data_IF_714671235585
#
_entry.id   IF_714671235585
#
_cell.length_a   1.000
_cell.length_b   1.000
_cell.length_c   1.000
_cell.angle_alpha   90.00
_cell.angle_beta   90.00
_cell.angle_gamma   90.00
#
_symmetry.space_group_name_H-M   'P 1'
#
loop_
_entity.id
_entity.type
_entity.pdbx_description
1 polymer ?
#
# COMPACT_ATOMS: atom_id res chain seq x y z
N UNK A 1 -4.33 21.94 -2.88
CA UNK A 1 -4.66 21.66 -3.86
C UNK A 1 -3.19 22.97 -4.87
N UNK A 2 -2.37 21.89 -5.62
CA UNK A 2 -1.41 22.19 -6.60
C UNK A 2 -1.57 23.20 -7.34
N UNK A 3 -1.42 24.49 -7.60
CA UNK A 3 -1.72 25.49 -8.77
C UNK A 3 -1.22 24.73 -10.27
N UNK A 4 -0.38 24.16 -10.10
CA UNK A 4 0.14 23.49 -11.56
C UNK A 4 -0.29 21.95 -11.16
N UNK A 5 -1.53 21.23 -10.72
CA UNK A 5 -1.89 20.19 -10.68
C UNK A 5 -2.55 19.67 -11.41
N UNK A 6 -2.01 18.90 -12.57
CA UNK A 6 -2.42 17.57 -13.97
C UNK A 6 -2.44 16.68 -13.31
N UNK A 7 -3.48 15.99 -13.81
CA UNK A 7 -3.73 14.35 -13.19
C UNK A 7 -2.44 13.57 -14.31
N UNK A 8 -2.23 13.66 -15.98
CA UNK A 8 -1.82 13.63 -16.93
C UNK A 8 -0.50 13.73 -17.13
N UNK A 9 -0.44 14.69 -16.56
CA UNK A 9 1.49 15.55 -16.10
C UNK A 9 2.32 14.33 -15.50
N UNK A 10 3.63 14.28 -16.26
CA UNK A 10 4.83 13.54 -15.58
C UNK A 10 5.08 13.99 -13.78
N UNK A 11 4.89 15.39 -14.09
CA UNK A 11 5.02 15.35 -12.75
C UNK A 11 4.62 15.10 -11.93
N UNK A 12 3.14 15.31 -12.07
CA UNK A 12 2.12 14.38 -10.96
C UNK A 12 2.46 13.27 -10.83
N UNK A 13 2.57 12.53 -11.70
CA UNK A 13 2.63 10.78 -11.72
C UNK A 13 4.17 10.94 -10.85
N UNK A 14 5.12 11.65 -10.93
CA UNK A 14 6.64 11.45 -10.29
C UNK A 14 6.31 11.91 -8.56
N UNK A 15 5.69 12.77 -8.74
CA UNK A 15 5.10 13.65 -7.47
C UNK A 15 4.50 12.13 -6.18
N UNK A 16 3.48 11.75 -6.86
CA UNK A 16 2.80 10.99 -6.24
C UNK A 16 3.76 9.30 -5.33
N UNK A 17 4.15 9.23 -6.49
CA UNK A 17 5.48 8.12 -6.77
C UNK A 17 6.34 8.37 -5.67
N UNK A 18 7.30 9.57 -5.31
CA UNK A 18 7.92 10.11 -4.55
C UNK A 18 7.08 10.42 -3.40
N UNK A 19 6.29 10.12 -2.68
CA UNK A 19 5.51 10.81 -1.53
C UNK A 19 5.57 9.88 -0.71
N UNK A 20 5.03 8.65 -2.27
CA UNK A 20 4.15 7.44 -1.22
C UNK A 20 5.73 6.73 -1.01
N UNK A 21 7.02 6.89 -1.70
CA UNK A 21 7.99 6.42 -1.46
C UNK A 21 8.58 6.61 -0.51
N UNK A 22 8.15 7.84 0.14
CA UNK A 22 9.13 8.89 1.56
C UNK A 22 8.81 8.55 2.89
N UNK A 23 6.85 8.27 2.73
CA UNK A 23 6.00 7.88 3.36
C UNK A 23 6.44 6.58 3.75
N UNK A 24 6.48 5.67 3.33
CA UNK A 24 6.62 3.74 3.43
C UNK A 24 8.33 3.71 4.30
N UNK A 25 9.33 4.89 3.32
CA UNK A 25 10.30 4.38 4.13
C UNK A 25 10.21 5.43 5.44
N UNK A 26 9.79 6.17 5.84
CA UNK A 26 9.87 6.94 7.19
C UNK A 26 9.03 5.79 8.35
N UNK A 27 8.81 5.04 7.78
CA UNK A 27 7.76 4.00 8.55
C UNK A 27 8.62 2.59 8.61
N UNK A 28 9.36 2.19 7.43
CA UNK A 28 9.73 0.87 7.41
C UNK A 28 11.21 0.66 6.83
N UNK A 29 11.86 1.88 6.33
CA UNK A 29 12.93 1.96 5.79
C UNK A 29 13.15 1.54 4.14
N UNK A 30 11.10 0.96 3.87
CA UNK A 30 12.09 0.45 2.17
C UNK A 30 10.81 1.20 1.57
N UNK A 31 11.22 1.32 0.43
CA UNK A 31 10.39 1.64 -0.81
C UNK A 31 9.14 0.94 -0.95
N UNK A 32 8.22 1.18 -1.29
CA UNK A 32 7.33 0.60 -1.84
C UNK A 32 7.45 -0.51 -2.53
N UNK A 33 7.81 -0.48 -3.68
CA UNK A 33 8.08 -1.42 -4.14
C UNK A 33 9.22 -2.59 -3.51
N UNK A 34 10.43 -1.82 -2.75
CA UNK A 34 10.90 -2.92 -1.66
C UNK A 34 10.14 -3.62 -0.89
N UNK A 35 9.03 -3.38 -0.15
CA UNK A 35 8.28 -3.86 0.64
C UNK A 35 7.75 -5.28 -0.16
N UNK A 36 7.05 -4.67 -1.15
CA UNK A 36 5.94 -6.01 -1.82
C UNK A 36 7.27 -6.75 -2.35
N UNK A 37 8.56 -6.80 -2.77
CA UNK A 37 9.55 -7.70 -3.14
C UNK A 37 10.16 -8.01 -2.15
N UNK A 38 10.16 -7.47 -0.96
CA UNK A 38 11.03 -8.53 -0.25
C UNK A 38 9.52 -9.29 1.26
N UNK A 39 8.31 -9.03 0.93
CA UNK A 39 7.87 -9.23 1.76
C UNK A 39 6.24 -10.36 1.09
N UNK A 40 6.31 -10.56 -0.38
CA UNK A 40 5.53 -10.93 -0.86
C UNK A 40 6.12 -12.75 -1.14
N UNK A 41 5.53 -13.53 -0.42
CA UNK A 41 5.93 -14.96 -0.17
C UNK A 41 4.55 -15.77 -0.11
N UNK A 42 4.38 -17.09 -0.92
CA UNK A 42 3.46 -17.94 -1.16
C UNK A 42 3.74 -18.93 -0.79
N UNK A 43 4.28 -19.07 0.27
CA UNK A 43 4.65 -20.00 1.56
C UNK A 43 4.52 -19.80 2.66
N UNK A 44 3.90 -18.11 2.40
CA UNK A 44 3.43 -17.55 4.07
C UNK A 44 1.69 -17.75 3.87
N UNK A 45 1.38 -17.45 5.39
CA UNK A 45 -0.11 -17.35 5.31
C UNK A 45 -0.59 -16.33 4.26
N UNK A 46 -1.46 -16.05 3.79
CA UNK A 46 -2.21 -14.97 3.04
C UNK A 46 -1.27 -14.17 2.00
N UNK A 47 0.45 -15.35 1.58
CA UNK A 47 1.19 -14.53 0.98
C UNK A 47 1.85 -13.80 1.69
N UNK A 48 1.52 -13.45 3.12
CA UNK A 48 2.60 -11.93 4.10
C UNK A 48 1.92 -11.65 3.71
N UNK A 49 0.75 -11.11 3.43
CA UNK A 49 -0.62 -10.26 3.70
C UNK A 49 -1.15 -9.97 4.96
N UNK A 50 -1.06 -8.88 5.54
CA UNK A 50 -1.65 -8.25 6.63
C UNK A 50 -3.28 -8.10 7.15
N UNK A 51 -3.63 -7.44 5.00
CA UNK A 51 -4.89 -6.63 4.94
C UNK A 51 -4.91 -6.81 3.89
N UNK A 52 -6.05 -6.96 3.02
CA UNK A 52 -6.29 -7.07 1.44
C UNK A 52 -7.74 -6.35 0.96
N UNK A 53 -8.34 -6.58 -0.20
CA UNK A 53 -9.97 -5.40 -0.69
C UNK A 53 -11.23 -6.31 0.03
N UNK A 54 -10.86 -7.92 0.50
CA UNK A 54 -11.86 -8.76 1.26
C UNK A 54 -11.11 -9.49 2.31
N UNK A 55 -10.33 -8.58 2.82
CA UNK A 55 -9.67 -9.28 4.07
C UNK A 55 -11.12 -9.07 5.09
N UNK A 56 -10.75 -10.19 6.18
CA UNK A 56 -9.76 -11.29 6.35
C UNK A 56 -11.26 -12.58 5.82
N UNK A 57 -11.85 -12.59 5.36
CA UNK A 57 -12.74 -13.89 4.72
C UNK A 57 -12.91 -14.00 3.46
N UNK A 58 -12.43 -12.94 2.27
CA UNK A 58 -12.39 -13.22 1.02
C UNK A 58 -11.27 -13.69 0.35
N UNK A 59 -11.01 -13.76 -1.22
CA UNK A 59 -10.14 -14.36 -1.43
C UNK A 59 -8.93 -13.10 -1.87
N UNK A 60 -7.43 -13.55 -2.16
CA UNK A 60 -6.64 -12.31 -2.04
C UNK A 60 -6.97 -12.58 -3.62
N UNK A 61 -6.69 -11.07 -4.31
CA UNK A 61 -6.39 -10.82 -5.98
C UNK A 61 -4.84 -10.76 -6.02
N UNK A 62 -5.07 -10.56 -7.36
CA UNK A 62 -3.53 -10.63 -8.07
C UNK A 62 -3.97 -8.76 -7.95
N UNK A 63 -4.94 -7.97 -7.78
CA UNK A 63 -4.12 -6.48 -7.40
C UNK A 63 -3.72 -5.88 -6.15
N UNK A 64 -4.42 -7.26 -5.22
CA UNK A 64 -4.11 -6.91 -3.56
C UNK A 64 -2.54 -6.98 -3.91
N UNK A 65 -1.95 -8.39 -4.39
CA UNK A 65 -0.30 -8.58 -4.36
C UNK A 65 0.66 -7.58 -4.50
N UNK A 66 -0.17 -6.39 -5.38
CA UNK A 66 0.73 -5.60 -5.71
C UNK A 66 0.88 -4.02 -4.95
N UNK A 67 0.22 -4.11 -3.62
CA UNK A 67 -0.23 -3.10 -2.85
C UNK A 67 0.56 -2.97 -1.58
N UNK A 68 1.90 -2.26 -1.53
CA UNK A 68 2.47 -2.59 -0.46
C UNK A 68 2.00 -2.19 1.06
N UNK A 69 0.77 -1.17 0.61
CA UNK A 69 0.04 -1.50 2.39
C UNK A 69 -0.61 -2.64 3.20
N UNK A 70 -0.72 -3.25 1.92
CA UNK A 70 -1.19 -4.39 2.16
C UNK A 70 -0.44 -5.41 3.38
N UNK A 71 1.12 -5.00 3.16
CA UNK A 71 2.12 -6.20 3.57
C UNK A 71 2.12 -5.02 5.25
N UNK A 72 1.70 -4.31 5.32
CA UNK A 72 1.95 -3.61 6.47
C UNK A 72 1.62 -3.96 8.01
N UNK A 73 2.45 -4.20 8.88
CA UNK A 73 1.69 -4.74 9.80
C UNK A 73 1.07 -3.72 11.26
N UNK A 74 0.58 -4.10 12.13
CA UNK A 74 -0.49 -3.23 12.31
C UNK A 74 0.28 -2.14 13.31
N UNK A 75 1.75 -2.06 13.65
CA UNK A 75 2.00 -0.83 14.10
C UNK A 75 3.13 -0.30 12.58
N UNK A 76 3.45 -0.75 11.57
CA UNK A 76 3.57 0.34 10.43
C UNK A 76 2.77 0.93 9.93
N UNK A 77 0.92 0.19 10.24
CA UNK A 77 0.23 0.72 9.55
C UNK A 77 -0.31 1.81 10.35
N UNK A 78 -0.48 1.83 11.42
CA UNK A 78 -0.45 2.72 12.81
C UNK A 78 0.11 4.26 12.73
N UNK A 79 1.56 4.02 12.18
CA UNK A 79 2.38 5.02 12.12
C UNK A 79 2.59 5.69 10.76
N UNK A 80 1.95 4.99 9.65
CA UNK A 80 2.17 5.47 8.54
C UNK A 80 0.67 6.36 8.43
N UNK A 81 -0.57 5.99 8.94
CA UNK A 81 -1.77 6.50 9.23
C UNK A 81 -1.56 8.01 9.70
N UNK A 82 -0.77 7.73 10.96
CA UNK A 82 -0.25 9.10 11.91
C UNK A 82 0.62 9.91 10.85
N UNK A 83 1.37 9.52 9.96
CA UNK A 83 2.24 10.88 9.52
C UNK A 83 1.70 11.10 8.18
N UNK A 84 0.86 10.56 7.55
CA UNK A 84 0.18 11.00 6.33
C UNK A 84 -0.81 11.65 7.33
N UNK A 85 -1.43 11.81 7.91
CA UNK A 85 -2.86 12.34 8.48
C UNK A 85 -2.08 14.08 9.19
N UNK A 86 -1.02 14.25 9.90
CA UNK A 86 -0.35 15.18 10.30
C UNK A 86 0.37 15.89 8.81
N UNK A 87 0.69 15.05 7.52
CA UNK A 87 1.45 15.91 6.32
C UNK A 87 -0.23 16.37 5.65
N UNK A 88 -1.20 15.90 5.83
CA UNK A 88 -2.15 16.24 5.50
C UNK A 88 -2.79 17.67 5.82
N UNK A 89 -2.68 17.74 7.67
CA UNK A 89 -3.13 18.72 8.05
C UNK A 89 -2.36 20.14 7.99
N UNK A 90 -1.19 19.66 8.10
CA UNK A 90 0.26 20.58 7.29
C UNK A 90 -0.20 21.31 6.11
N UNK A 91 -0.68 20.52 5.09
CA UNK A 91 -0.97 20.90 4.00
C UNK A 91 -2.50 21.87 4.11
N UNK A 92 -3.14 21.41 4.68
CA UNK A 92 -4.27 21.88 4.69
C UNK A 92 -3.49 23.12 5.29
N UNK A 93 -3.30 23.63 6.34
CA UNK A 93 -2.79 25.12 7.25
C UNK A 93 -2.20 25.46 5.94
N UNK A 94 -1.02 25.61 5.33
CA UNK A 94 -0.72 26.12 4.02
C UNK A 94 -1.82 26.64 2.94
N UNK A 95 -2.65 25.64 2.35
CA UNK A 95 -3.66 25.99 1.90
C UNK A 95 -4.45 27.58 2.63
N UNK A 96 -4.93 27.02 3.65
CA UNK A 96 -5.87 28.28 4.73
C UNK A 96 -5.13 29.77 4.74
N UNK A 97 -3.66 29.42 4.52
CA UNK A 97 -3.00 30.87 4.88
C UNK A 97 -3.08 31.23 3.68
N UNK A 98 -3.37 30.98 2.67
CA UNK A 98 -3.22 31.63 1.00
C UNK A 98 -1.96 31.51 0.55
N UNK A 99 -1.13 30.59 0.98
CA UNK A 99 0.38 29.88 0.44
C UNK A 99 0.10 29.13 -1.18
N UNK A 100 0.34 29.60 -1.99
CA UNK A 100 0.23 29.05 -3.64
C UNK A 100 1.43 27.99 -3.03
N UNK A 101 1.33 27.10 -3.64
CA UNK A 101 2.03 25.79 -3.59
C UNK A 101 2.19 24.89 -5.08
N UNK A 102 3.14 24.54 -5.53
CA UNK A 102 3.72 23.84 -6.56
C UNK A 102 3.55 22.35 -6.44
N UNK A 103 3.68 21.80 -6.92
CA UNK A 103 4.14 20.08 -6.97
C UNK A 103 5.39 20.03 -6.13
N UNK A 104 6.17 20.65 -7.17
CA UNK A 104 7.33 20.71 -6.48
C UNK A 104 7.74 21.05 -5.39
N UNK A 105 7.14 22.29 -4.75
CA UNK A 105 7.12 22.54 -3.52
C UNK A 105 6.62 21.39 -2.21
N UNK A 106 5.74 20.92 -2.80
CA UNK A 106 5.01 19.98 -2.08
C UNK A 106 6.06 18.58 -1.72
N UNK A 107 7.05 18.67 -2.44
CA UNK A 107 8.15 17.51 -2.16
C UNK A 107 9.15 17.84 -1.37
N UNK A 108 9.54 19.18 -1.59
CA UNK A 108 10.46 20.09 -0.62
C UNK A 108 9.56 20.10 0.57
N UNK A 109 8.53 20.37 0.91
CA UNK A 109 8.14 20.53 2.29
C UNK A 109 7.80 19.28 2.79
N UNK A 110 7.77 17.83 1.83
CA UNK A 110 7.59 16.96 2.52
C UNK A 110 8.78 16.08 3.26
N UNK A 111 10.21 16.64 2.60
CA UNK A 111 11.18 16.28 3.13
C UNK A 111 11.66 17.55 4.35
N UNK A 112 11.24 18.57 4.83
CA UNK A 112 11.59 19.12 6.26
C UNK A 112 10.40 18.80 6.90
N UNK A 113 9.24 18.24 6.61
CA UNK A 113 8.41 17.94 7.69
C UNK A 113 8.39 16.64 8.42
N UNK A 114 9.39 15.61 7.11
CA UNK A 114 9.65 14.07 7.56
C UNK A 114 11.05 14.68 8.21
N UNK A 115 12.08 15.51 8.37
CA UNK A 115 12.55 15.86 9.02
C UNK A 115 12.75 16.50 10.66
N UNK A 116 11.58 17.21 10.30
CA UNK A 116 11.55 17.90 11.59
C UNK A 116 10.34 16.60 12.56
N UNK A 117 9.97 15.77 12.10
CA UNK A 117 9.49 14.67 13.12
C UNK A 117 10.65 13.84 13.24
N UNK A 118 11.72 13.96 13.27
CA UNK A 118 12.76 13.06 13.21
C UNK A 118 12.87 11.89 12.25
N UNK A 119 12.12 11.55 11.12
CA UNK A 119 12.00 10.02 10.69
C UNK A 119 13.17 10.51 9.45
N UNK A 120 13.28 9.88 9.09
CA UNK A 120 14.09 8.89 7.99
C UNK A 120 13.84 9.57 6.80
N UNK A 121 14.72 9.64 5.57
CA UNK A 121 14.30 10.30 4.65
C UNK A 121 14.86 9.93 3.36
N UNK A 122 14.22 9.04 2.74
CA UNK A 122 14.90 8.44 1.44
C UNK A 122 15.34 9.55 0.19
N UNK A 123 16.46 9.48 0.12
CA UNK A 123 17.30 10.50 -0.64
C UNK A 123 17.37 10.38 -2.16
N UNK A 124 17.44 8.75 -2.40
CA UNK A 124 17.56 7.94 -3.63
C UNK A 124 16.18 7.04 -4.30
N UNK A 125 15.93 6.39 -5.37
CA UNK A 125 14.91 5.81 -5.85
C UNK A 125 14.53 4.30 -5.12
N UNK A 126 15.51 4.05 -4.42
CA UNK A 126 15.38 2.46 -3.42
C UNK A 126 16.21 1.63 -4.38
N UNK A 127 16.37 0.19 -4.17
CA UNK A 127 17.19 -0.74 -5.19
C UNK A 127 16.05 -1.54 -5.84
N UNK A 128 14.71 -1.33 -5.72
CA UNK A 128 13.75 -2.26 -6.29
C UNK A 128 13.12 -1.19 -7.36
N UNK A 129 12.50 -1.68 -8.91
CA UNK A 129 11.67 -1.16 -9.44
C UNK A 129 10.25 -1.76 -9.01
N UNK A 130 9.67 -0.88 -9.74
CA UNK A 130 7.92 -1.05 -9.23
C UNK A 130 7.60 -2.40 -10.44
N UNK A 131 8.37 -2.50 -11.08
CA UNK A 131 7.70 -3.27 -12.77
C UNK A 131 8.27 -4.61 -12.07
N UNK A 132 9.59 -4.61 -11.04
CA UNK A 132 10.26 -6.10 -11.10
C UNK A 132 9.33 -6.26 -9.52
N UNK A 133 8.81 -5.64 -8.65
CA UNK A 133 8.55 -5.87 -7.80
C UNK A 133 6.95 -6.47 -7.54
N UNK A 134 6.36 -5.61 -9.16
CA UNK A 134 4.74 -6.95 -9.52
C UNK A 134 5.11 -7.69 -10.38
N UNK A 135 6.14 -7.77 -10.91
CA UNK A 135 6.26 -9.51 -11.53
C UNK A 135 6.75 -10.38 -10.36
N UNK A 136 7.54 -10.09 -9.78
CA UNK A 136 7.32 -11.21 -8.27
C UNK A 136 6.34 -11.34 -7.52
N UNK A 137 5.71 -10.43 -6.86
CA UNK A 137 4.27 -10.66 -6.43
C UNK A 137 3.68 -11.07 -6.93
N UNK A 138 3.48 -10.79 -8.44
CA UNK A 138 2.29 -11.67 -9.55
C UNK A 138 2.87 -12.88 -9.53
N UNK A 139 3.90 -13.23 -9.51
CA UNK A 139 4.59 -14.86 -9.56
C UNK A 139 4.24 -15.61 -8.45
N UNK A 140 4.48 -15.21 -7.33
CA UNK A 140 4.29 -15.35 -5.64
C UNK A 140 2.51 -15.87 -5.77
N UNK A 141 1.91 -15.18 -6.16
CA UNK A 141 0.29 -14.99 -6.51
C UNK A 141 0.09 -16.33 -7.35
N UNK A 142 0.81 -16.58 -8.10
CA UNK A 142 0.15 -17.78 -9.21
C UNK A 142 0.80 -19.05 -8.96
N UNK A 143 1.45 -19.23 -7.41
CA UNK A 143 1.90 -20.21 -6.80
C UNK A 143 0.55 -20.05 -5.84
N UNK A 144 0.45 -19.37 -5.18
CA UNK A 144 -0.15 -19.45 -3.97
C UNK A 144 -1.71 -19.26 -4.51
N UNK A 145 -1.99 -19.12 -5.64
CA UNK A 145 -3.47 -19.10 -6.55
C UNK A 145 -4.09 -20.66 -6.09
N UNK A 146 -3.23 -21.91 -6.85
CA UNK A 146 -3.64 -23.02 -6.54
C UNK A 146 -3.78 -23.78 -5.32
N UNK A 147 -2.81 -23.26 -4.11
CA UNK A 147 -3.45 -23.53 -2.86
C UNK A 147 -4.58 -23.07 -2.32
N UNK A 148 -4.80 -21.60 -2.55
CA UNK A 148 -6.39 -20.69 -2.01
C UNK A 148 -7.35 -21.16 -2.91
N UNK A 149 -7.55 -21.74 -4.27
CA UNK A 149 -8.44 -22.59 -4.91
C UNK A 149 -9.18 -23.84 -4.56
N UNK A 150 -8.10 -24.35 -4.10
CA UNK A 150 -8.33 -26.08 -3.18
C UNK A 150 -9.58 -25.84 -1.70
N UNK A 151 -8.63 -24.43 -0.98
CA UNK A 151 -9.10 -24.23 0.19
C UNK A 151 -10.91 -23.54 0.41
N UNK A 152 -10.71 -22.70 -0.92
CA UNK A 152 -11.96 -21.98 -1.05
C UNK A 152 -13.36 -22.40 -1.09
N UNK A 153 -14.29 -22.36 -0.22
CA UNK A 153 -15.70 -22.46 -0.06
C UNK A 153 -16.62 -21.07 -0.43
N UNK A 154 -17.15 -20.97 -1.70
CA UNK A 154 -17.89 -20.14 -2.04
C UNK A 154 -19.57 -19.64 -1.10
N UNK A 155 -19.69 -18.70 -1.28
CA UNK A 155 -20.72 -18.12 -0.59
C UNK A 155 -21.78 -19.47 -0.91
N UNK A 156 -22.27 -19.92 -1.96
CA UNK A 156 -23.13 -20.66 -2.71
C UNK A 156 -22.66 -21.90 -1.79
N UNK A 157 -21.61 -22.31 -2.26
CA UNK A 157 -21.22 -23.77 -1.45
C UNK A 157 -21.38 -24.14 0.17
N UNK A 158 -21.20 -22.91 0.81
CA UNK A 158 -21.86 -22.89 2.49
C UNK A 158 -23.29 -22.70 2.53
N UNK A 159 -23.89 -21.86 1.39
CA UNK A 159 -25.13 -22.02 2.06
C UNK A 159 -26.02 -23.65 1.47
N UNK A 160 -25.55 -23.79 0.54
CA UNK A 160 -25.75 -25.53 0.06
C UNK A 160 -25.58 -26.35 1.50
N UNK A 161 -24.36 -26.26 1.91
CA UNK A 161 -23.67 -26.89 3.03
C UNK A 161 -24.96 -26.88 4.40
N UNK A 162 -24.82 -25.43 4.91
CA UNK A 162 -25.97 -24.94 5.71
C UNK A 162 -27.29 -25.49 5.51
N UNK A 163 -28.24 -25.77 4.78
CA UNK A 163 -29.52 -26.42 3.75
C UNK A 163 -29.40 -27.85 3.78
N UNK A 164 -28.44 -28.80 3.44
CA UNK A 164 -28.54 -29.54 4.02
C UNK A 164 -28.25 -30.23 5.16
N UNK A 165 -28.02 -29.57 5.96
CA UNK A 165 -27.31 -30.08 7.62
C UNK A 165 -29.11 -29.55 8.29
N UNK A 166 -29.36 -28.84 7.78
CA UNK A 166 -31.12 -28.58 8.31
C UNK A 166 -32.16 -29.50 8.13
N UNK A 167 -31.60 -30.38 6.71
CA UNK A 167 -32.50 -31.21 6.23
C UNK A 167 -32.61 -32.59 6.77
N UNK A 168 -31.67 -32.75 7.44
CA UNK A 168 -30.57 -33.97 8.60
C UNK A 168 -31.27 -33.76 9.91
N UNK A 169 -31.40 -32.83 10.45
CA UNK A 169 -31.88 -33.00 11.74
C UNK A 169 -33.67 -33.19 11.89
#
# INVERSE_FOLDING_TARGET
>A
CSADYDVESPITKEFFATVQNKLHYAVTHHTAAEIVYGRADSTKPNMGLTTWKNAPKGRIRKSDVTVAKNYLNETEMRNLNEIVTMYLDYAERQARRGNVMYMADWVKRLDAFLQFNEEDILHDKGKVTAAIAKAFAEKEFEKFRVLQDRTYQSDFDRLVAETSDDLTE
#
